data_IF_697777387972
#
_entry.id   IF_697777387972
#
_cell.length_a   1.000
_cell.length_b   1.000
_cell.length_c   1.000
_cell.angle_alpha   90.00
_cell.angle_beta   90.00
_cell.angle_gamma   90.00
#
_symmetry.space_group_name_H-M   'P 1'
#
loop_
_entity.id
_entity.type
_entity.pdbx_description
1 polymer ?
#
# COMPACT_ATOMS: atom_id res chain seq x y z
N UNK A 1 14.01 18.03 -14.78
CA UNK A 1 14.39 16.64 -14.39
C UNK A 1 12.85 16.12 -14.62
N UNK A 2 13.08 15.33 -16.15
CA UNK A 2 12.09 14.59 -16.33
C UNK A 2 11.73 12.94 -15.95
N UNK A 3 11.99 12.52 -14.59
CA UNK A 3 11.42 11.19 -14.02
C UNK A 3 10.83 10.77 -14.50
N UNK A 4 11.20 9.30 -14.69
CA UNK A 4 9.95 8.29 -15.70
C UNK A 4 9.56 7.52 -14.38
N UNK A 5 7.77 7.44 -14.80
CA UNK A 5 6.98 7.08 -14.02
C UNK A 5 6.56 5.71 -14.95
N UNK A 6 6.82 4.52 -14.32
CA UNK A 6 6.42 2.90 -14.49
C UNK A 6 5.27 2.41 -13.77
N UNK A 7 4.80 1.65 -14.28
CA UNK A 7 3.69 0.39 -13.21
C UNK A 7 4.19 -1.04 -14.14
N UNK A 8 4.40 -1.86 -13.25
CA UNK A 8 4.77 -3.12 -13.72
C UNK A 8 3.88 -4.30 -12.92
N UNK A 9 3.66 -5.85 -13.93
CA UNK A 9 3.61 -6.34 -12.87
C UNK A 9 4.70 -7.25 -12.42
N UNK A 10 5.21 -8.19 -11.16
CA UNK A 10 5.82 -8.57 -10.71
C UNK A 10 6.64 -9.38 -11.59
N UNK A 11 6.18 -10.00 -12.69
CA UNK A 11 6.76 -10.90 -13.81
C UNK A 11 7.92 -9.88 -14.53
N UNK A 12 7.34 -8.95 -14.60
CA UNK A 12 8.11 -7.70 -15.51
C UNK A 12 9.35 -6.69 -14.81
N UNK A 13 9.51 -7.31 -13.52
CA UNK A 13 10.41 -6.47 -12.66
C UNK A 13 11.83 -7.32 -12.95
N UNK A 14 12.56 -6.26 -13.33
CA UNK A 14 14.52 -7.00 -13.77
C UNK A 14 14.74 -7.49 -12.29
N UNK A 15 15.68 -8.30 -12.47
CA UNK A 15 16.26 -8.86 -11.29
C UNK A 15 17.34 -7.50 -10.39
N UNK A 16 17.74 -6.66 -11.08
CA UNK A 16 18.23 -5.47 -10.11
C UNK A 16 17.09 -4.73 -9.17
N UNK A 17 16.10 -4.89 -10.23
CA UNK A 17 14.95 -4.14 -9.61
C UNK A 17 14.47 -4.84 -7.67
N UNK A 18 14.10 -6.33 -8.44
CA UNK A 18 13.93 -7.00 -6.84
C UNK A 18 14.62 -7.00 -6.11
N UNK A 19 15.99 -7.10 -6.50
CA UNK A 19 17.06 -6.94 -5.25
C UNK A 19 16.93 -5.58 -4.62
N UNK A 20 16.68 -4.81 -5.69
CA UNK A 20 16.77 -3.35 -5.15
C UNK A 20 15.38 -3.06 -3.61
N UNK A 21 14.23 -3.59 -3.99
CA UNK A 21 13.21 -3.47 -3.35
C UNK A 21 13.29 -4.96 -2.31
N UNK A 22 13.98 -5.53 -2.27
CA UNK A 22 13.84 -6.56 -1.30
C UNK A 22 15.21 -5.70 -0.15
N UNK A 23 16.04 -4.93 -0.57
CA UNK A 23 17.04 -4.53 0.29
C UNK A 23 16.53 -3.82 0.95
N UNK A 24 15.72 -2.55 0.19
CA UNK A 24 14.83 -1.52 0.98
C UNK A 24 13.90 -1.95 1.79
N UNK A 25 13.08 -2.52 1.55
CA UNK A 25 12.11 -3.38 2.51
C UNK A 25 12.74 -4.09 3.94
N UNK A 26 13.93 -4.73 3.82
CA UNK A 26 14.88 -5.21 4.63
C UNK A 26 15.30 -3.95 5.53
N UNK A 27 15.88 -3.03 4.83
CA UNK A 27 16.25 -1.92 5.89
C UNK A 27 14.88 -1.01 6.17
N UNK A 28 14.16 -0.72 5.72
CA UNK A 28 13.28 -0.03 5.89
C UNK A 28 11.83 -0.46 7.13
N UNK A 29 11.58 -2.03 6.81
CA UNK A 29 10.75 -2.08 7.57
C UNK A 29 10.98 -3.39 8.02
N UNK A 30 12.77 -3.92 8.32
CA UNK A 30 12.64 -5.36 9.03
C UNK A 30 12.28 -6.43 8.56
N UNK A 31 12.00 -6.14 7.33
CA UNK A 31 11.31 -7.35 5.97
C UNK A 31 11.97 -8.71 5.74
N UNK A 32 11.64 -9.55 6.39
CA UNK A 32 12.10 -10.93 6.46
C UNK A 32 11.70 -11.90 5.13
N UNK A 33 10.18 -11.62 4.39
CA UNK A 33 10.11 -12.10 3.66
C UNK A 33 10.83 -11.44 2.15
N UNK A 34 11.00 -12.63 0.96
CA UNK A 34 11.37 -11.76 -0.11
C UNK A 34 10.47 -11.59 -1.03
N UNK A 35 10.32 -10.65 -1.64
CA UNK A 35 9.45 -10.71 -2.91
C UNK A 35 10.50 -11.72 -3.84
N UNK A 36 9.48 -12.39 -4.35
CA UNK A 36 9.89 -13.24 -5.31
C UNK A 36 9.46 -13.63 -6.67
N UNK A 37 8.65 -12.53 -7.75
CA UNK A 37 7.82 -12.88 -8.34
C UNK A 37 8.19 -14.30 -9.34
N UNK A 38 7.12 -15.69 -9.48
CA UNK A 38 6.89 -16.63 -10.09
C UNK A 38 5.76 -16.90 -10.47
N UNK A 39 5.59 -17.60 -11.73
CA UNK A 39 4.21 -18.37 -12.31
C UNK A 39 3.08 -18.35 -10.98
N UNK A 40 3.68 -19.54 -10.43
CA UNK A 40 3.39 -20.03 -9.55
C UNK A 40 2.49 -18.79 -7.49
N UNK A 41 2.79 -18.00 -7.95
CA UNK A 41 3.00 -16.89 -6.82
C UNK A 41 2.17 -15.25 -6.67
N UNK A 42 2.25 -15.37 -5.64
CA UNK A 42 0.91 -13.99 -5.68
C UNK A 42 1.69 -12.55 -6.16
N UNK A 43 3.19 -13.01 -5.79
CA UNK A 43 3.90 -11.75 -6.25
C UNK A 43 4.20 -11.51 -8.64
N UNK A 44 4.20 -12.44 -8.56
CA UNK A 44 3.95 -12.32 -10.09
C UNK A 44 3.18 -11.14 -11.10
N UNK A 45 1.94 -11.13 -10.50
CA UNK A 45 1.00 -10.52 -11.49
C UNK A 45 1.01 -8.89 -10.25
N UNK A 46 1.27 -9.09 -8.76
CA UNK A 46 1.35 -7.97 -8.35
C UNK A 46 2.08 -6.12 -8.51
N UNK A 47 0.82 -5.64 -8.87
CA UNK A 47 1.29 -3.98 -9.40
C UNK A 47 2.54 -3.46 -8.86
N UNK A 48 3.97 -3.06 -9.23
CA UNK A 48 4.92 -2.58 -8.52
C UNK A 48 4.69 -0.75 -9.20
N UNK A 49 4.69 -0.12 -8.88
CA UNK A 49 4.91 1.54 -9.18
C UNK A 49 6.10 2.26 -9.00
N UNK A 50 6.63 2.33 -9.74
CA UNK A 50 8.59 2.81 -10.07
C UNK A 50 8.33 4.43 -10.42
N UNK A 51 9.65 4.82 -9.85
CA UNK A 51 9.69 6.20 -10.43
C UNK A 51 11.36 5.52 -10.47
N UNK A 52 12.09 6.66 -11.52
CA UNK A 52 13.25 6.42 -12.22
C UNK A 52 13.49 7.81 -12.92
N UNK A 53 15.36 7.61 -12.63
CA UNK A 53 15.56 8.77 -13.51
C UNK A 53 15.89 8.41 -14.36
N UNK A 54 16.79 9.49 -15.62
CA UNK A 54 16.98 9.65 -16.43
C UNK A 54 17.83 7.85 -17.07
N UNK A 55 18.64 7.54 -16.41
CA UNK A 55 19.66 6.60 -16.15
C UNK A 55 19.13 5.30 -15.97
N UNK A 56 17.75 5.27 -15.95
CA UNK A 56 16.61 3.67 -15.07
C UNK A 56 16.94 3.51 -13.89
N UNK A 57 17.96 4.31 -12.69
CA UNK A 57 17.65 4.27 -11.57
C UNK A 57 16.65 4.26 -10.74
N UNK A 58 16.19 3.43 -10.11
CA UNK A 58 15.07 3.46 -9.19
C UNK A 58 14.97 4.40 -8.24
N UNK A 59 14.39 5.61 -7.76
CA UNK A 59 14.32 6.40 -6.98
C UNK A 59 13.60 6.40 -5.76
N UNK A 60 12.33 5.79 -6.15
CA UNK A 60 11.42 5.39 -5.29
C UNK A 60 10.39 4.10 -5.52
N UNK A 61 9.57 3.28 -5.03
CA UNK A 61 8.71 2.73 -5.47
C UNK A 61 7.59 2.14 -4.62
N UNK A 62 6.36 1.78 -4.80
CA UNK A 62 5.36 1.31 -4.15
C UNK A 62 4.32 0.08 -4.34
N UNK A 63 3.82 -0.58 -3.95
CA UNK A 63 3.06 -1.79 -4.13
C UNK A 63 1.74 -1.15 -4.41
N UNK A 64 0.89 -1.68 -5.20
CA UNK A 64 -0.64 -2.00 -5.08
C UNK A 64 -1.00 -3.25 -5.65
N UNK A 65 -1.80 -4.04 -4.56
CA UNK A 65 -2.55 -4.76 -4.51
C UNK A 65 -4.38 -4.43 -4.33
N UNK A 66 -4.96 -5.68 -5.21
CA UNK A 66 -6.27 -5.53 -5.17
C UNK A 66 -6.68 -6.78 -3.71
N UNK A 67 -7.55 -6.10 -2.88
CA UNK A 67 -7.80 -6.89 -1.87
C UNK A 67 -9.45 -6.80 -1.43
N UNK A 68 -9.96 -8.39 -0.83
CA UNK A 68 -10.98 -8.10 -0.27
C UNK A 68 -10.93 -7.80 1.08
N UNK A 69 -12.00 -6.82 1.55
CA UNK A 69 -12.35 -6.71 3.24
C UNK A 69 -13.70 -6.83 2.95
N UNK A 70 -14.02 -7.09 4.69
CA UNK A 70 -15.55 -7.15 5.16
C UNK A 70 -15.59 -6.03 6.08
N UNK A 71 -16.87 -5.07 6.06
CA UNK A 71 -17.15 -4.34 6.87
C UNK A 71 -18.75 -4.30 7.51
N UNK A 72 -19.17 -4.73 8.42
CA UNK A 72 -20.35 -4.78 8.83
C UNK A 72 -21.19 -5.97 7.80
N UNK A 73 -20.23 -7.23 7.46
CA UNK A 73 -20.97 -8.20 7.07
C UNK A 73 -20.88 -8.11 5.41
N UNK A 74 -20.46 -6.81 4.71
CA UNK A 74 -20.51 -6.43 3.81
C UNK A 74 -19.06 -6.25 2.88
N UNK A 75 -18.85 -7.53 1.65
CA UNK A 75 -18.00 -7.49 1.23
C UNK A 75 -16.97 -6.58 0.14
N UNK A 76 -16.45 -5.72 -0.14
CA UNK A 76 -15.47 -4.81 -1.19
C UNK A 76 -14.37 -5.12 -1.80
N UNK A 77 -14.35 -5.09 -2.51
CA UNK A 77 -12.67 -5.28 -3.36
C UNK A 77 -12.35 -3.53 -3.72
N UNK A 78 -11.33 -3.56 -3.09
CA UNK A 78 -10.55 -2.46 -2.62
C UNK A 78 -8.76 -2.46 -3.16
N UNK A 79 -8.13 -1.01 -3.11
CA UNK A 79 -6.43 -1.19 -3.58
C UNK A 79 -5.87 -1.28 -2.11
N UNK A 80 -5.06 -2.39 -1.62
CA UNK A 80 -3.83 -2.38 -0.56
C UNK A 80 -3.16 -1.20 -1.24
N UNK A 81 -2.38 -0.33 -0.44
CA UNK A 81 -1.12 0.41 -0.83
C UNK A 81 -0.14 -0.11 0.28
N UNK A 82 0.78 -0.10 -0.32
CA UNK A 82 2.02 -0.95 0.84
C UNK A 82 3.57 -0.52 0.32
N UNK A 83 4.19 -0.71 1.07
CA UNK A 83 5.67 -0.91 0.31
C UNK A 83 6.36 0.60 -0.37
N UNK A 84 5.52 1.78 -0.08
CA UNK A 84 5.64 2.91 -0.66
C UNK A 84 7.50 3.26 0.27
N UNK A 85 8.65 3.50 -0.70
CA UNK A 85 9.81 3.67 -0.30
C UNK A 85 10.29 4.67 -1.16
N UNK A 86 11.12 5.98 -0.47
CA UNK A 86 11.82 6.58 -1.70
C UNK A 86 13.35 6.02 -0.93
N UNK A 87 14.09 5.71 -2.08
CA UNK A 87 15.78 5.14 -1.99
C UNK A 87 16.37 6.32 -1.24
N UNK A 88 16.18 7.60 -1.78
CA UNK A 88 16.81 8.54 -1.17
C UNK A 88 16.28 9.61 -0.29
N UNK A 89 15.71 9.17 0.99
CA UNK A 89 14.64 10.64 1.60
C UNK A 89 14.63 11.62 1.48
N UNK A 90 14.27 12.44 1.76
CA UNK A 90 13.99 13.96 1.64
C UNK A 90 14.21 15.10 0.29
N UNK A 91 14.16 13.74 -0.70
CA UNK A 91 14.30 14.78 -1.97
C UNK A 91 12.75 15.00 -2.82
N UNK A 92 12.11 14.61 -2.09
CA UNK A 92 10.50 14.14 -2.77
C UNK A 92 10.22 13.12 -3.85
N UNK A 93 11.26 12.32 -3.97
CA UNK A 93 10.45 11.51 -4.87
C UNK A 93 9.35 10.62 -4.65
N UNK A 94 9.21 10.16 -2.73
CA UNK A 94 7.65 9.99 -2.70
C UNK A 94 6.66 10.56 -2.78
N UNK A 95 6.75 11.88 -2.82
CA UNK A 95 5.37 12.58 -2.81
C UNK A 95 5.43 12.72 -4.34
N UNK A 96 6.15 12.72 -5.24
CA UNK A 96 6.04 12.33 -7.09
C UNK A 96 5.56 11.41 -7.39
N UNK A 97 6.03 9.87 -6.66
CA UNK A 97 5.73 8.37 -6.86
C UNK A 97 4.21 8.77 -6.50
N UNK A 98 3.86 9.59 -5.10
CA UNK A 98 2.24 8.83 -4.66
C UNK A 98 1.08 9.86 -5.48
N UNK A 99 1.62 10.90 -5.52
CA UNK A 99 0.82 11.88 -6.87
C UNK A 99 0.50 10.91 -8.28
N UNK A 100 1.79 10.43 -8.89
CA UNK A 100 1.24 9.60 -9.93
C UNK A 100 0.60 8.51 -9.88
N UNK A 101 0.82 7.51 -8.74
CA UNK A 101 -0.26 6.39 -8.25
C UNK A 101 -1.62 7.15 -7.72
N UNK A 102 -1.80 8.21 -7.12
CA UNK A 102 -3.33 8.38 -6.68
C UNK A 102 -3.96 8.69 -8.15
N UNK A 103 -3.70 9.48 -9.14
CA UNK A 103 -4.16 9.73 -10.65
C UNK A 103 -4.61 8.01 -11.07
N UNK A 104 -3.59 6.68 -11.30
CA UNK A 104 -4.09 5.47 -11.25
C UNK A 104 -5.34 5.54 -10.12
N UNK A 105 -5.05 5.30 -8.79
CA UNK A 105 -6.17 4.92 -7.91
C UNK A 105 -7.45 5.35 -7.97
N UNK A 106 -7.56 7.01 -8.67
CA UNK A 106 -9.05 7.89 -8.88
C UNK A 106 -9.29 6.90 -9.96
N UNK A 107 -8.35 6.71 -10.96
CA UNK A 107 -9.25 6.55 -12.16
C UNK A 107 -9.72 4.80 -11.96
N UNK A 108 -9.20 3.97 -11.41
CA UNK A 108 -9.63 2.76 -11.08
C UNK A 108 -11.43 2.72 -10.37
N UNK A 109 -11.25 3.79 -9.72
CA UNK A 109 -12.89 3.82 -8.87
C UNK A 109 -13.07 3.17 -7.81
N UNK A 110 -12.00 2.29 -7.58
CA UNK A 110 -11.99 1.75 -6.34
C UNK A 110 -11.01 2.26 -5.11
N UNK A 111 -11.59 2.37 -3.82
CA UNK A 111 -11.62 2.57 -2.91
C UNK A 111 -9.70 2.02 -2.59
N UNK A 112 -9.23 2.92 -2.30
CA UNK A 112 -7.60 2.27 -1.43
C UNK A 112 -7.40 2.88 -0.10
N UNK A 113 -6.64 2.23 0.40
CA UNK A 113 -6.46 2.43 2.26
C UNK A 113 -4.98 1.74 2.21
N UNK A 114 -4.39 1.88 2.93
CA UNK A 114 -3.10 1.92 3.29
C UNK A 114 -2.59 1.85 4.84
N UNK A 115 -1.65 0.93 5.35
CA UNK A 115 -1.30 1.92 6.56
C UNK A 115 0.08 2.58 6.83
N UNK A 116 0.30 3.89 8.07
CA UNK A 116 1.24 4.09 8.35
C UNK A 116 1.65 4.59 9.86
N UNK A 117 3.25 4.88 9.52
CA UNK A 117 3.31 5.10 11.33
C UNK A 117 2.61 6.45 11.55
N UNK A 118 2.22 6.81 12.69
CA UNK A 118 1.93 7.87 13.11
C UNK A 118 2.70 9.18 12.79
N UNK A 119 4.47 8.99 12.87
CA UNK A 119 5.09 9.86 12.56
C UNK A 119 5.12 10.27 11.33
N UNK A 120 4.40 9.68 10.18
CA UNK A 120 4.37 9.74 8.31
C UNK A 120 3.16 10.17 7.86
N UNK A 121 2.16 10.21 9.21
CA UNK A 121 0.80 10.98 8.87
C UNK A 121 0.51 12.30 8.05
N UNK A 122 1.80 13.10 8.47
CA UNK A 122 1.72 14.21 7.83
C UNK A 122 1.93 14.41 6.38
N UNK A 123 2.72 13.23 5.98
CA UNK A 123 3.50 13.62 4.76
C UNK A 123 2.04 13.00 3.86
N UNK A 124 1.39 11.45 4.14
CA UNK A 124 -0.18 11.51 3.60
C UNK A 124 -1.37 12.47 3.74
N UNK A 125 -1.52 13.25 4.78
CA UNK A 125 -2.68 14.48 4.72
C UNK A 125 -1.56 15.53 3.67
N UNK A 126 -0.81 15.93 3.96
CA UNK A 126 0.06 16.58 2.39
C UNK A 126 -0.33 16.64 1.12
N UNK A 127 -0.22 14.66 0.70
CA UNK A 127 -0.52 13.92 -0.56
C UNK A 127 -1.69 14.70 -0.81
N UNK A 128 -2.67 14.48 -0.13
CA UNK A 128 -4.40 14.56 -0.13
C UNK A 128 -5.25 12.83 0.19
N UNK A 129 -4.36 12.25 1.51
CA UNK A 129 -5.13 11.88 1.60
C UNK A 129 -5.57 11.42 2.51
N UNK A 130 -6.72 11.06 2.73
CA UNK A 130 -7.37 11.09 4.22
C UNK A 130 -7.10 10.11 5.28
N UNK A 131 -7.21 10.61 6.45
CA UNK A 131 -6.94 9.70 7.31
C UNK A 131 -7.15 9.50 8.66
N UNK A 132 -7.70 8.01 9.29
CA UNK A 132 -8.47 7.51 10.30
C UNK A 132 -7.08 7.16 11.45
N UNK A 133 -7.24 8.10 12.18
CA UNK A 133 -6.05 8.18 13.84
C UNK A 133 -6.65 7.04 14.11
N UNK A 134 -5.41 5.96 14.17
CA UNK A 134 -5.41 5.02 15.09
C UNK A 134 -6.19 3.31 14.55
N UNK A 135 -6.35 3.90 13.26
CA UNK A 135 -7.22 3.24 12.33
C UNK A 135 -6.56 1.66 12.48
N UNK A 136 -5.43 1.82 12.68
CA UNK A 136 -4.54 0.02 12.59
C UNK A 136 -5.48 -0.91 13.73
N UNK A 137 -5.57 -0.31 14.55
CA UNK A 137 -6.20 -0.79 16.01
C UNK A 137 -7.73 -0.82 15.43
N UNK A 138 -8.22 -0.51 14.64
CA UNK A 138 -9.43 -0.88 14.41
C UNK A 138 -9.76 -1.78 12.98
N UNK A 139 -8.74 -2.93 12.32
CA UNK A 139 -8.74 -3.74 11.43
C UNK A 139 -8.38 -4.63 12.21
N UNK A 140 -8.65 -5.50 11.98
CA UNK A 140 -8.21 -7.10 12.26
C UNK A 140 -8.39 -8.01 10.82
N UNK A 141 -7.31 -8.83 10.63
CA UNK A 141 -6.83 -9.67 9.75
C UNK A 141 -7.33 -11.21 10.19
N UNK A 142 -8.08 -11.85 9.48
CA UNK A 142 -8.48 -12.99 9.27
C UNK A 142 -7.25 -13.95 8.74
N UNK A 143 -6.37 -14.80 9.67
CA UNK A 143 -5.25 -15.85 8.71
C UNK A 143 -6.27 -17.10 8.45
N UNK A 144 -5.62 -18.25 7.29
CA UNK A 144 -5.96 -19.20 6.84
C UNK A 144 -6.94 -19.85 7.15
N UNK A 145 -6.42 -20.06 8.78
CA UNK A 145 -7.49 -20.56 9.39
C UNK A 145 -8.39 -19.99 10.18
N UNK A 146 -9.31 -18.73 10.21
CA UNK A 146 -10.12 -18.50 10.13
C UNK A 146 -9.74 -17.27 11.43
N UNK A 147 -8.58 -17.48 12.18
CA UNK A 147 -8.65 -16.91 13.58
C UNK A 147 -8.61 -15.19 13.37
N UNK A 148 -8.96 -14.21 13.64
CA UNK A 148 -9.13 -13.29 13.88
C UNK A 148 -7.32 -12.74 14.56
N UNK A 149 -7.04 -11.82 13.93
CA UNK A 149 -5.56 -11.23 14.43
C UNK A 149 -5.73 -9.95 14.19
N UNK A 150 -5.08 -9.03 15.46
CA UNK A 150 -5.04 -7.74 15.27
C UNK A 150 -3.53 -7.17 14.59
N UNK A 151 -3.68 -6.38 14.57
CA UNK A 151 -2.06 -5.74 13.59
C UNK A 151 -1.07 -6.31 14.72
N UNK A 152 0.03 -7.08 14.78
CA UNK A 152 0.52 -7.16 15.24
C UNK A 152 2.07 -6.30 15.02
N UNK A 153 2.04 -5.33 14.47
CA UNK A 153 2.69 -3.35 14.56
C UNK A 153 2.69 -2.65 15.03
N UNK A 154 1.55 -2.98 15.92
CA UNK A 154 1.05 -2.12 17.46
C UNK A 154 1.04 -0.58 16.57
N UNK A 155 -0.02 -0.24 16.32
CA UNK A 155 -0.31 1.02 15.63
C UNK A 155 0.07 1.75 14.63
N UNK A 156 -0.66 2.84 14.41
CA UNK A 156 -0.91 3.52 13.46
C UNK A 156 -1.89 4.17 12.83
N UNK A 157 -1.85 4.97 11.60
CA UNK A 157 -3.15 5.58 11.17
C UNK A 157 -3.60 4.54 9.60
N UNK A 158 -5.03 4.37 9.49
CA UNK A 158 -5.23 4.14 8.06
C UNK A 158 -5.15 5.42 7.49
N UNK A 159 -4.73 5.51 6.14
CA UNK A 159 -4.81 6.58 4.55
C UNK A 159 -5.46 5.29 4.02
N UNK A 160 -5.97 6.67 3.70
CA UNK A 160 -7.57 6.22 2.24
C UNK A 160 -7.17 7.62 1.37
N UNK A 161 -8.03 6.93 0.36
CA UNK A 161 -8.76 7.86 -0.62
C UNK A 161 -9.75 6.96 -1.38
N UNK A 162 -11.21 7.39 -1.18
CA UNK A 162 -12.52 7.22 -1.35
C UNK A 162 -12.68 6.34 -2.61
N UNK A 163 -12.96 5.34 -2.93
CA UNK A 163 -13.76 5.08 -4.11
C UNK A 163 -15.39 5.35 -3.61
N UNK A 164 -16.32 4.70 -5.05
CA UNK A 164 -17.58 4.82 -5.60
C UNK A 164 -18.13 3.97 -4.15
N UNK A 165 -17.64 2.91 -3.56
CA UNK A 165 -18.00 1.75 -2.84
C UNK A 165 -19.06 2.30 -1.74
N UNK A 166 -18.46 4.02 -1.13
CA UNK A 166 -18.91 3.76 0.37
C UNK A 166 -18.24 3.36 1.35
N UNK A 167 -17.56 2.48 1.31
CA UNK A 167 -16.82 1.87 2.61
C UNK A 167 -16.18 2.93 3.18
N UNK A 168 -15.25 3.66 2.57
CA UNK A 168 -14.92 4.99 3.49
C UNK A 168 -15.84 5.41 4.36
N UNK A 169 -16.86 5.91 4.02
CA UNK A 169 -17.73 6.69 4.75
C UNK A 169 -18.59 5.54 5.98
N UNK A 170 -18.90 4.44 5.35
CA UNK A 170 -19.21 3.59 6.39
C UNK A 170 -18.76 3.41 7.77
N UNK A 171 -17.30 3.29 7.22
CA UNK A 171 -16.38 3.11 8.21
C UNK A 171 -16.07 4.24 8.99
N UNK A 172 -16.14 5.58 8.67
CA UNK A 172 -16.33 7.18 9.61
C UNK A 172 -17.85 6.87 10.18
N UNK A 173 -18.64 6.37 9.80
CA UNK A 173 -19.69 6.86 10.78
C UNK A 173 -20.52 5.64 11.18
N UNK A 174 -18.93 4.89 11.79
CA UNK A 174 -19.14 3.48 12.85
C UNK A 174 -18.00 3.11 13.17
N UNK A 175 -17.28 4.32 13.60
CA UNK A 175 -16.21 4.05 14.10
C UNK A 175 -15.86 3.27 15.47
N UNK A 176 -16.72 2.45 15.75
CA UNK A 176 -16.90 1.34 16.88
C UNK A 176 -16.67 0.12 15.90
N UNK A 177 -17.10 -0.34 14.80
CA UNK A 177 -16.85 -1.65 14.14
C UNK A 177 -15.17 -1.73 13.54
N UNK A 178 -15.51 -2.75 13.53
CA UNK A 178 -13.91 -3.23 12.97
C UNK A 178 -13.62 -3.47 10.91
N UNK A 179 -13.26 -3.26 10.81
CA UNK A 179 -12.54 -4.13 9.43
C UNK A 179 -11.71 -4.71 8.97
N UNK A 180 -12.48 -5.85 8.65
CA UNK A 180 -12.09 -7.20 8.48
C UNK A 180 -11.00 -7.40 7.48
N UNK A 181 -9.73 -7.69 7.43
CA UNK A 181 -8.85 -8.00 5.82
C UNK A 181 -8.86 -9.00 6.06
N UNK A 182 -8.69 -9.71 5.17
CA UNK A 182 -9.03 -11.30 4.36
C UNK A 182 -7.24 -11.59 4.26
N UNK A 183 -6.48 -10.79 3.57
CA UNK A 183 -5.35 -10.89 3.38
C UNK A 183 -4.54 -9.75 3.47
N UNK A 184 -3.20 -9.78 4.31
CA UNK A 184 -1.98 -8.59 4.34
C UNK A 184 -1.96 -8.17 3.34
N UNK A 185 -1.79 -6.83 3.01
CA UNK A 185 -0.75 -6.23 1.59
C UNK A 185 0.56 -5.49 1.91
N UNK A 186 0.67 -5.87 3.02
CA UNK A 186 1.82 -5.38 3.68
C UNK A 186 2.72 -5.78 3.81
#
# INVERSE_FOLDING_TARGET
MHDKFQIKPGKDLTKLEVDLINKARSLEFNSKSLINPKPDNEDWEKKYFLLKDQNDKTLAFAMLLEIEVEFKRVRHSILGLSNLIAINKGKGYGKILIFKMKKYIKKSGLTCIGFCNKKITGFYKKCGFGVIVDGCSKTLYKDIKGNFQSDRFGGGDLIYIKGGDGLVRQILDNPKENLIIFRPHW
#
